data_IF_175454380815
#
_entry.id   IF_175454380815
#
_cell.length_a   1.000
_cell.length_b   1.000
_cell.length_c   1.000
_cell.angle_alpha   90.00
_cell.angle_beta   90.00
_cell.angle_gamma   90.00
#
_symmetry.space_group_name_H-M   'P 1'
#
loop_
_entity.id
_entity.type
_entity.pdbx_description
1 polymer ?
#
# COMPACT_ATOMS: atom_id res chain seq x y z
N UNK A 1 38.07 -8.59 27.56
CA UNK A 1 37.50 -8.51 26.32
C UNK A 1 36.80 -7.39 25.46
N UNK A 2 37.95 -6.70 25.42
CA UNK A 2 37.70 -5.64 24.42
C UNK A 2 37.94 -6.20 23.18
N UNK A 3 39.01 -6.77 23.08
CA UNK A 3 39.99 -7.02 21.42
C UNK A 3 38.76 -8.07 20.08
N UNK A 4 38.16 -8.23 20.85
CA UNK A 4 36.66 -8.87 19.80
C UNK A 4 35.69 -8.07 19.04
N UNK A 5 35.71 -6.98 19.65
CA UNK A 5 34.73 -6.03 19.19
C UNK A 5 35.08 -5.37 17.87
N UNK A 6 36.35 -5.30 18.02
CA UNK A 6 37.42 -4.02 16.70
C UNK A 6 36.99 -5.02 15.31
N UNK A 7 37.35 -6.54 15.73
CA UNK A 7 37.32 -7.64 14.73
C UNK A 7 36.06 -7.91 14.05
N UNK A 8 34.76 -7.62 14.69
CA UNK A 8 33.48 -8.17 14.49
C UNK A 8 33.09 -6.79 13.50
N UNK A 9 33.75 -5.44 14.32
CA UNK A 9 33.15 -4.26 12.78
C UNK A 9 34.10 -4.05 11.85
N UNK A 10 35.40 -4.75 11.78
CA UNK A 10 36.33 -4.95 11.00
C UNK A 10 35.87 -6.12 9.43
N UNK A 11 35.13 -7.42 10.21
CA UNK A 11 34.61 -7.94 9.58
C UNK A 11 33.45 -7.46 8.57
N UNK A 12 32.00 -6.61 9.09
CA UNK A 12 31.37 -5.79 9.02
C UNK A 12 31.67 -5.51 7.14
N UNK A 13 32.75 -4.14 7.73
CA UNK A 13 33.27 -3.09 6.91
C UNK A 13 33.56 -4.01 6.03
N UNK A 14 34.29 -5.04 5.79
CA UNK A 14 35.10 -6.09 4.38
C UNK A 14 33.90 -6.33 3.99
N UNK A 15 32.86 -6.99 4.45
CA UNK A 15 31.33 -7.61 3.61
C UNK A 15 30.71 -6.18 2.79
N UNK A 16 30.96 -4.95 3.54
CA UNK A 16 29.99 -4.04 2.93
C UNK A 16 31.02 -3.59 1.79
N UNK A 17 32.54 -3.67 1.84
CA UNK A 17 33.48 -3.02 0.59
C UNK A 17 33.51 -4.19 -0.47
N UNK A 18 33.31 -5.68 -0.16
CA UNK A 18 33.66 -6.67 -1.12
C UNK A 18 32.55 -7.09 -1.53
N UNK A 19 31.32 -6.82 -1.75
CA UNK A 19 30.45 -6.84 -2.27
C UNK A 19 30.59 -6.70 -3.55
N UNK A 20 31.17 -7.13 -4.40
CA UNK A 20 31.87 -7.16 -5.59
C UNK A 20 30.17 -7.15 -6.87
N UNK A 21 29.86 -6.26 -7.04
CA UNK A 21 28.51 -5.58 -8.79
C UNK A 21 28.66 -6.90 -8.66
N UNK A 22 27.10 -7.60 -8.73
CA UNK A 22 26.60 -8.86 -8.92
C UNK A 22 25.62 -8.04 -10.30
N UNK A 23 26.70 -7.82 -11.41
CA UNK A 23 26.76 -7.47 -12.70
C UNK A 23 25.63 -8.70 -13.16
N UNK A 24 24.32 -8.21 -13.46
CA UNK A 24 23.04 -8.84 -14.02
C UNK A 24 21.49 -8.37 -13.48
N UNK A 25 21.57 -7.80 -12.47
CA UNK A 25 20.41 -6.88 -12.25
C UNK A 25 20.59 -5.48 -12.29
N UNK A 26 20.04 -5.27 -14.00
CA UNK A 26 19.68 -4.23 -14.12
C UNK A 26 19.00 -3.40 -12.65
N UNK A 27 19.41 -2.60 -12.50
CA UNK A 27 18.99 -1.25 -11.53
C UNK A 27 17.53 -0.64 -12.42
N UNK A 28 17.14 -1.50 -12.48
CA UNK A 28 15.70 -0.47 -12.25
C UNK A 28 15.45 0.40 -11.27
N UNK A 29 15.49 1.62 -11.53
CA UNK A 29 15.01 2.24 -10.42
C UNK A 29 13.74 2.03 -9.61
N UNK A 30 14.28 1.33 -8.47
CA UNK A 30 13.13 1.37 -7.59
C UNK A 30 12.23 3.01 -7.25
N UNK A 31 11.18 3.04 -9.02
CA UNK A 31 10.94 4.27 -8.52
C UNK A 31 9.91 3.86 -7.74
N UNK A 32 9.84 4.68 -6.22
CA UNK A 32 9.05 4.60 -5.48
C UNK A 32 8.21 5.24 -6.33
N UNK A 33 7.35 4.95 -6.60
CA UNK A 33 6.13 4.85 -7.64
C UNK A 33 5.03 5.76 -6.18
N UNK A 34 5.24 6.93 -5.70
CA UNK A 34 4.10 7.40 -5.18
C UNK A 34 2.79 7.00 -5.54
N UNK A 35 2.08 5.72 -5.03
CA UNK A 35 1.09 5.44 -5.29
C UNK A 35 0.23 6.36 -5.41
N UNK A 36 -0.58 7.11 -6.73
CA UNK A 36 -1.48 7.90 -6.47
C UNK A 36 -2.95 7.05 -6.55
N UNK A 37 -3.94 7.51 -5.28
CA UNK A 37 -5.25 6.85 -5.02
C UNK A 37 -5.92 6.44 -6.15
N UNK A 38 -7.00 5.73 -6.25
CA UNK A 38 -7.85 5.69 -7.63
C UNK A 38 -8.99 6.79 -7.40
N UNK A 39 -8.84 7.48 -8.71
CA UNK A 39 -10.63 8.05 -8.14
C UNK A 39 -11.74 7.01 -8.11
N UNK A 40 -12.60 7.33 -6.86
CA UNK A 40 -13.64 6.37 -6.52
C UNK A 40 -14.06 5.42 -7.81
N UNK A 41 -14.66 6.07 -8.70
CA UNK A 41 -14.83 5.33 -10.28
C UNK A 41 -14.01 4.26 -10.42
N UNK A 42 -12.86 4.75 -10.57
CA UNK A 42 -11.90 3.67 -11.13
C UNK A 42 -11.58 2.73 -10.53
N UNK A 43 -11.65 2.81 -8.80
CA UNK A 43 -11.23 1.75 -7.79
C UNK A 43 -12.47 0.87 -7.90
N UNK A 44 -13.71 1.05 -8.33
CA UNK A 44 -14.87 0.50 -8.49
C UNK A 44 -14.82 -0.38 -9.22
N UNK A 45 -14.10 -0.24 -10.43
CA UNK A 45 -14.35 -0.66 -11.55
C UNK A 45 -13.09 -2.07 -11.77
N UNK A 46 -11.90 -1.49 -10.61
CA UNK A 46 -11.39 -3.04 -10.34
C UNK A 46 -11.96 -4.12 -9.80
N UNK A 47 -13.08 -4.43 -9.56
CA UNK A 47 -13.75 -5.04 -8.51
C UNK A 47 -14.78 -5.50 -9.48
N UNK A 48 -15.64 -6.51 -9.08
CA UNK A 48 -16.23 -7.63 -9.62
C UNK A 48 -17.76 -6.56 -9.62
N UNK A 49 -18.40 -6.43 -10.55
CA UNK A 49 -19.47 -4.98 -10.96
C UNK A 49 -20.79 -5.50 -9.42
N UNK A 50 -21.27 -4.41 -9.06
CA UNK A 50 -22.34 -4.83 -8.30
C UNK A 50 -23.44 -3.59 -8.52
N UNK A 51 -24.98 -4.51 -7.78
CA UNK A 51 -25.75 -3.43 -8.58
C UNK A 51 -25.96 -2.44 -6.89
N UNK A 52 -25.17 -1.58 -6.95
CA UNK A 52 -24.96 -0.11 -5.98
C UNK A 52 -26.11 0.67 -6.40
N UNK A 53 -27.54 0.72 -5.47
CA UNK A 53 -28.42 1.95 -5.58
C UNK A 53 -28.06 3.24 -5.80
N UNK A 54 -28.32 4.18 -7.02
CA UNK A 54 -28.10 4.98 -7.29
C UNK A 54 -27.91 6.39 -5.80
N UNK A 55 -29.02 5.95 -5.11
CA UNK A 55 -28.74 7.00 -3.56
C UNK A 55 -27.55 6.82 -2.77
N UNK A 56 -27.04 5.63 -2.49
CA UNK A 56 -26.00 4.73 -2.00
C UNK A 56 -24.28 5.45 -2.62
N UNK A 57 -24.38 5.51 -3.61
CA UNK A 57 -23.44 5.47 -4.11
C UNK A 57 -22.34 7.21 -4.16
N UNK A 58 -22.70 8.12 -3.80
CA UNK A 58 -22.43 9.41 -3.07
C UNK A 58 -22.06 9.15 -1.49
N UNK A 59 -22.47 7.63 -0.98
CA UNK A 59 -22.08 7.80 0.47
C UNK A 59 -21.26 6.79 0.25
N UNK A 60 -20.72 5.83 -0.47
CA UNK A 60 -19.85 5.13 -0.95
C UNK A 60 -17.86 5.59 -1.20
N UNK A 61 -18.61 6.74 -2.14
CA UNK A 61 -17.44 7.52 -2.37
C UNK A 61 -17.29 8.45 -1.40
N UNK A 62 -17.88 9.13 -0.82
CA UNK A 62 -17.75 9.58 0.56
C UNK A 62 -16.91 9.22 1.54
N UNK A 63 -16.90 7.34 1.94
CA UNK A 63 -16.53 6.81 2.73
C UNK A 63 -14.89 6.07 2.17
N UNK A 64 -14.91 6.53 0.53
CA UNK A 64 -13.81 5.89 -0.13
C UNK A 64 -12.55 7.20 0.00
N UNK A 65 -13.34 8.31 0.16
CA UNK A 65 -12.63 9.92 0.07
C UNK A 65 -11.85 9.83 1.50
N UNK A 66 -12.36 9.63 2.86
CA UNK A 66 -12.36 9.27 3.69
C UNK A 66 -11.09 8.03 4.25
N UNK A 67 -10.85 7.28 3.74
CA UNK A 67 -9.79 6.13 3.47
C UNK A 67 -8.59 6.68 3.03
N UNK A 68 -8.76 7.56 1.57
CA UNK A 68 -7.70 7.93 1.06
C UNK A 68 -6.96 9.46 1.93
N UNK A 69 -7.56 9.85 2.26
CA UNK A 69 -7.59 11.14 3.02
C UNK A 69 -6.55 10.63 4.57
N UNK A 70 -7.18 9.45 5.17
CA UNK A 70 -6.54 8.83 6.55
C UNK A 70 -5.19 8.25 5.72
N UNK A 71 -5.27 7.32 4.53
CA UNK A 71 -3.82 7.09 4.50
C UNK A 71 -2.74 8.33 3.98
N UNK A 72 -3.27 9.48 3.29
CA UNK A 72 -2.21 10.53 3.15
C UNK A 72 -1.79 11.18 4.13
N UNK A 73 -2.85 10.90 5.90
CA UNK A 73 -2.69 11.96 6.72
C UNK A 73 -1.41 10.79 7.49
N UNK A 74 -1.05 9.44 6.57
CA UNK A 74 0.10 8.74 7.49
C UNK A 74 -1.30 8.21 8.34
N UNK A 75 -2.24 8.05 8.74
CA UNK A 75 -2.88 7.54 9.54
C UNK A 75 -3.36 6.35 9.68
N UNK A 76 -2.69 5.21 9.11
CA UNK A 76 -2.79 4.02 8.79
C UNK A 76 -4.13 3.24 9.62
N UNK A 77 -3.77 2.99 10.80
CA UNK A 77 -4.93 2.37 11.49
C UNK A 77 -6.44 3.10 11.45
N UNK A 78 -6.85 3.83 11.17
CA UNK A 78 -7.90 4.71 11.04
C UNK A 78 -8.36 4.30 9.46
N UNK A 79 -7.75 4.36 8.66
CA UNK A 79 -7.88 4.06 7.16
C UNK A 79 -8.08 2.90 7.19
N UNK A 80 -7.10 1.56 7.74
CA UNK A 80 -7.67 0.31 7.14
C UNK A 80 -9.34 -0.12 8.33
N UNK A 81 -9.59 0.20 9.46
CA UNK A 81 -10.49 0.35 10.02
C UNK A 81 -11.72 0.93 8.90
N UNK A 82 -11.61 1.98 8.18
CA UNK A 82 -12.03 2.56 7.07
C UNK A 82 -12.45 1.61 6.30
N UNK A 83 -11.49 1.03 5.59
CA UNK A 83 -11.82 0.42 4.53
C UNK A 83 -12.31 -0.93 5.23
N UNK A 84 -12.34 -1.67 6.10
CA UNK A 84 -12.93 -2.90 6.49
C UNK A 84 -14.48 -2.32 6.72
N UNK A 85 -15.08 -1.07 7.21
CA UNK A 85 -16.06 -1.04 6.92
C UNK A 85 -16.79 -0.27 6.09
N UNK A 86 -16.29 -0.14 4.85
CA UNK A 86 -16.63 0.12 3.47
C UNK A 86 -16.81 -1.44 2.58
N UNK A 87 -15.64 -2.12 2.78
CA UNK A 87 -15.73 -3.36 2.16
C UNK A 87 -16.65 -4.36 2.85
N UNK A 88 -17.22 -4.36 3.92
CA UNK A 88 -18.46 -4.64 4.61
C UNK A 88 -19.78 -4.19 3.84
N UNK A 89 -19.36 -2.75 4.18
CA UNK A 89 -21.16 -2.18 3.07
C UNK A 89 -20.65 -2.53 1.80
N UNK A 90 -19.85 -2.75 1.05
CA UNK A 90 -20.18 -3.03 -0.22
C UNK A 90 -20.50 -4.96 -0.66
N UNK A 91 -20.33 -5.59 0.51
CA UNK A 91 -20.75 -6.87 0.39
C UNK A 91 -22.10 -6.90 0.34
N UNK A 92 -22.63 -6.40 1.15
CA UNK A 92 -24.31 -5.87 1.06
C UNK A 92 -24.96 -5.81 -0.68
N UNK A 93 -24.13 -4.92 -1.08
CA UNK A 93 -24.72 -5.50 -2.55
C UNK A 93 -24.93 -6.62 -3.45
N UNK A 94 -25.86 -7.56 -4.16
CA UNK A 94 -25.61 -8.38 -5.36
C UNK A 94 -24.94 -8.00 -6.51
N UNK A 95 -24.01 -8.89 -6.85
CA UNK A 95 -23.45 -9.09 -7.76
C UNK A 95 -24.21 -8.64 -8.84
N UNK A 96 -23.79 -7.68 -10.27
CA UNK A 96 -24.75 -7.63 -11.41
C UNK A 96 -24.11 -9.24 -12.18
N UNK A 97 -25.65 -9.73 -13.37
CA UNK A 97 -25.62 -10.97 -12.97
C UNK A 97 -25.16 -11.11 -14.94
#
# INVERSE_FOLDING_TARGET
MKKNLILVLAAIMICLVTAPQIFGLETAPAVITESQPLEFEAYLNTMPEREIPACDMPVLEEQYNEIVEAEQADQYSEANKQLDDFCFKLATYPYTV
#
